data_IF_891172549188
#
_entry.id   IF_891172549188
#
_cell.length_a   1.000
_cell.length_b   1.000
_cell.length_c   1.000
_cell.angle_alpha   90.00
_cell.angle_beta   90.00
_cell.angle_gamma   90.00
#
_symmetry.space_group_name_H-M   'P 1'
#
loop_
_entity.id
_entity.type
_entity.pdbx_description
1 polymer ?
#
# COMPACT_ATOMS: atom_id res chain seq x y z
N UNK A 1 12.15 2.43 -12.53
CA UNK A 1 11.03 1.40 -12.61
C UNK A 1 11.21 1.20 -10.71
N UNK A 2 11.30 2.73 -10.44
CA UNK A 2 10.61 3.17 -8.72
C UNK A 2 9.92 3.47 -8.00
N UNK A 3 9.38 4.40 -9.33
CA UNK A 3 8.85 5.68 -8.88
C UNK A 3 7.68 5.93 -7.53
N UNK A 4 7.34 4.51 -7.27
CA UNK A 4 6.17 4.35 -6.43
C UNK A 4 6.82 3.91 -4.89
N UNK A 5 7.77 3.22 -5.14
CA UNK A 5 8.34 2.99 -3.68
C UNK A 5 9.39 4.33 -3.37
N UNK A 6 10.11 5.04 -4.38
CA UNK A 6 10.42 6.53 -4.25
C UNK A 6 9.34 7.49 -3.29
N UNK A 7 8.06 7.40 -4.14
CA UNK A 7 7.12 8.40 -3.27
C UNK A 7 7.01 7.88 -2.17
N UNK A 8 6.78 6.31 -2.04
CA UNK A 8 5.98 5.89 -0.68
C UNK A 8 7.53 6.18 0.40
N UNK A 9 8.47 6.39 -0.36
CA UNK A 9 9.94 6.52 1.41
C UNK A 9 10.07 7.98 1.65
N UNK A 10 9.66 8.77 0.04
CA UNK A 10 9.34 10.30 0.58
C UNK A 10 8.26 10.69 1.58
N UNK A 11 7.34 9.86 1.27
CA UNK A 11 6.00 10.27 2.45
C UNK A 11 6.22 10.18 3.75
N UNK A 12 7.22 8.40 3.97
CA UNK A 12 7.45 8.23 5.24
C UNK A 12 8.54 9.15 5.87
N UNK A 13 8.99 9.99 4.89
CA UNK A 13 10.42 10.72 5.35
C UNK A 13 9.97 12.11 6.15
N UNK A 14 9.17 12.52 5.07
CA UNK A 14 8.00 13.89 5.31
C UNK A 14 7.51 14.09 6.49
N UNK A 15 6.70 12.79 6.47
CA UNK A 15 5.59 12.95 7.20
C UNK A 15 5.92 12.52 8.87
N UNK A 16 6.56 11.27 8.87
CA UNK A 16 7.43 10.37 10.17
C UNK A 16 8.76 11.04 10.67
N UNK A 17 10.00 10.46 9.59
CA UNK A 17 11.32 10.46 10.21
C UNK A 17 11.74 12.10 10.14
N UNK A 18 10.75 13.13 9.63
CA UNK A 18 11.70 14.61 9.96
C UNK A 18 10.96 14.79 10.95
N UNK A 19 9.84 14.73 11.89
CA UNK A 19 9.46 14.78 12.93
C UNK A 19 9.85 14.34 13.85
N UNK A 20 9.93 12.92 14.10
CA UNK A 20 10.73 12.12 14.67
C UNK A 20 12.22 11.60 15.10
N UNK A 21 12.88 12.78 14.25
CA UNK A 21 14.44 12.19 14.29
C UNK A 21 15.19 12.06 15.74
N UNK A 22 14.80 12.79 16.98
CA UNK A 22 15.35 12.63 18.04
C UNK A 22 14.83 11.37 18.64
N UNK A 23 14.20 10.01 17.90
CA UNK A 23 13.61 9.04 18.22
C UNK A 23 14.93 7.99 17.71
N UNK A 24 15.68 8.72 16.65
CA UNK A 24 17.18 7.95 15.62
C UNK A 24 17.68 7.53 16.82
N UNK A 25 17.89 8.05 17.88
CA UNK A 25 18.82 7.53 19.31
C UNK A 25 18.13 5.68 20.01
N UNK A 26 17.04 5.87 20.13
CA UNK A 26 16.67 4.98 20.13
C UNK A 26 15.72 3.85 19.60
N UNK A 27 16.21 3.30 18.87
CA UNK A 27 15.60 2.16 17.26
C UNK A 27 14.80 1.79 17.63
N UNK A 28 14.42 1.18 19.13
CA UNK A 28 13.48 0.41 19.46
C UNK A 28 12.22 1.24 19.87
N UNK A 29 12.12 2.67 19.91
CA UNK A 29 11.34 3.20 19.82
C UNK A 29 10.24 3.80 18.75
N UNK A 30 11.75 4.20 18.03
CA UNK A 30 11.35 4.68 16.71
C UNK A 30 10.60 3.81 15.95
N UNK A 31 11.22 2.38 16.35
CA UNK A 31 11.02 1.27 15.48
C UNK A 31 9.15 1.19 15.76
N UNK A 32 8.71 0.81 17.43
CA UNK A 32 7.58 0.67 17.69
C UNK A 32 6.61 2.06 16.80
N UNK A 33 6.71 2.98 17.55
CA UNK A 33 6.19 4.44 16.75
C UNK A 33 5.71 3.90 15.08
N UNK A 34 6.91 3.54 14.52
CA UNK A 34 7.10 3.81 13.16
C UNK A 34 6.19 3.02 12.83
N UNK A 35 5.64 1.72 13.35
CA UNK A 35 4.90 0.66 13.15
C UNK A 35 3.52 0.98 13.53
N UNK A 36 2.80 2.11 14.36
CA UNK A 36 1.68 2.50 15.19
C UNK A 36 1.44 3.42 13.53
N UNK A 37 2.53 4.37 12.98
CA UNK A 37 2.61 5.17 12.26
C UNK A 37 1.76 4.28 10.45
N UNK A 38 2.89 2.99 10.54
CA UNK A 38 2.03 2.16 8.93
C UNK A 38 0.71 1.72 9.29
N UNK A 39 0.65 1.14 10.17
CA UNK A 39 -1.05 0.59 10.55
C UNK A 39 -1.89 1.75 10.27
N UNK A 40 -1.53 2.98 10.98
CA UNK A 40 -2.61 3.88 10.77
C UNK A 40 -2.36 4.22 8.74
N UNK A 41 -1.26 3.99 8.25
CA UNK A 41 -1.29 4.64 7.07
C UNK A 41 -1.66 3.41 5.64
N UNK A 42 -2.19 2.05 6.50
CA UNK A 42 -2.22 1.45 5.79
C UNK A 42 -3.92 0.91 5.67
N UNK A 43 -4.59 1.01 6.80
CA UNK A 43 -5.51 0.30 7.68
C UNK A 43 -6.76 1.43 7.38
N UNK A 44 -6.51 3.23 7.74
CA UNK A 44 -7.22 4.07 7.92
C UNK A 44 -6.98 5.35 7.23
N UNK A 45 -5.96 5.95 7.16
CA UNK A 45 -5.85 6.94 5.76
C UNK A 45 -6.31 6.53 4.88
N UNK A 46 -7.02 7.53 4.39
CA UNK A 46 -7.45 7.78 3.16
C UNK A 46 -6.42 8.36 1.78
N UNK A 47 -6.88 8.30 0.61
CA UNK A 47 -5.33 8.36 -0.05
C UNK A 47 -6.14 9.01 -1.29
N UNK A 48 -5.68 10.45 -1.61
CA UNK A 48 -5.96 10.85 -2.98
C UNK A 48 -6.48 10.38 -4.45
N UNK A 49 -4.84 9.26 -4.26
CA UNK A 49 -5.42 8.41 -5.05
C UNK A 49 -6.51 7.89 -5.28
N UNK A 50 -7.17 7.46 -4.42
CA UNK A 50 -8.44 6.75 -4.38
C UNK A 50 -10.10 7.88 -4.10
N UNK A 51 -9.67 9.05 -4.41
CA UNK A 51 -10.65 10.32 -4.19
C UNK A 51 -11.55 10.13 -3.12
N UNK A 52 -10.17 10.63 -1.94
CA UNK A 52 -10.25 10.16 -0.67
C UNK A 52 -11.11 9.74 0.19
N UNK A 53 -11.31 8.23 -0.31
CA UNK A 53 -12.77 7.11 0.37
C UNK A 53 -12.02 5.93 0.70
N UNK A 54 -11.23 5.60 0.39
CA UNK A 54 -10.35 4.45 0.78
C UNK A 54 -9.12 4.67 1.00
N UNK A 55 -8.88 3.59 2.33
CA UNK A 55 -7.39 3.30 2.84
C UNK A 55 -6.68 1.85 1.21
N UNK A 56 -5.56 1.85 1.85
CA UNK A 56 -4.75 0.95 1.05
C UNK A 56 -5.28 -0.42 0.97
N UNK A 57 -5.53 -0.75 2.18
CA UNK A 57 -6.46 -2.38 2.29
C UNK A 57 -7.40 -2.43 2.27
N UNK A 58 -8.27 -1.20 2.09
CA UNK A 58 -9.87 -1.16 2.05
C UNK A 58 -9.86 -1.29 0.51
N UNK A 59 -8.76 -1.00 -0.41
CA UNK A 59 -8.51 -0.52 -2.03
C UNK A 59 -8.59 -2.11 -2.46
N UNK A 60 -7.64 -2.93 -1.64
CA UNK A 60 -7.00 -4.18 -1.79
C UNK A 60 -7.93 -4.81 -1.89
N UNK A 61 -9.08 -5.01 -0.91
CA UNK A 61 -9.85 -5.27 -0.09
C UNK A 61 -11.26 -5.36 -1.63
N UNK A 62 -11.10 -4.20 -2.11
CA UNK A 62 -12.08 -4.00 -3.24
C UNK A 62 -11.80 -4.82 -4.40
N UNK A 63 -10.26 -4.84 -5.03
CA UNK A 63 -9.59 -5.52 -6.11
C UNK A 63 -10.25 -6.85 -6.06
N UNK A 64 -10.05 -7.59 -4.80
CA UNK A 64 -10.42 -9.20 -4.26
C UNK A 64 -11.65 -9.49 -4.49
N UNK A 65 -12.78 -8.88 -4.55
CA UNK A 65 -13.81 -8.97 -4.40
C UNK A 65 -14.01 -8.70 -6.39
N UNK A 66 -13.40 -7.72 -6.70
CA UNK A 66 -14.08 -7.75 -8.08
C UNK A 66 -13.28 -9.30 -8.91
N UNK A 67 -11.78 -9.28 -8.49
CA UNK A 67 -11.55 -10.49 -9.13
C UNK A 67 -12.35 -11.68 -9.13
N UNK A 68 -12.59 -12.06 -7.93
CA UNK A 68 -13.77 -12.77 -7.36
C UNK A 68 -14.98 -13.27 -8.36
N UNK A 69 -15.37 -12.18 -8.34
CA UNK A 69 -16.89 -11.71 -9.03
C UNK A 69 -16.72 -12.04 -10.52
N UNK A 70 -15.21 -11.65 -11.15
CA UNK A 70 -14.88 -11.34 -12.51
C UNK A 70 -14.64 -13.08 -12.82
N UNK A 71 -13.86 -14.07 -11.93
CA UNK A 71 -13.83 -15.54 -12.28
C UNK A 71 -15.19 -15.92 -11.97
N UNK A 72 -16.04 -16.37 -11.05
CA UNK A 72 -17.49 -16.40 -10.91
C UNK A 72 -17.88 -16.13 -12.04
N UNK A 73 -17.96 -14.94 -12.70
CA UNK A 73 -19.02 -14.80 -14.03
C UNK A 73 -18.48 -14.66 -15.43
N UNK A 74 -17.38 -15.48 -15.30
CA UNK A 74 -16.68 -15.46 -16.79
C UNK A 74 -16.13 -17.11 -16.91
N UNK A 75 -15.92 -18.03 -15.71
CA UNK A 75 -15.24 -19.55 -15.59
C UNK A 75 -14.14 -19.43 -16.49
N UNK A 76 -13.16 -18.39 -16.27
CA UNK A 76 -11.91 -18.58 -17.20
C UNK A 76 -11.06 -18.67 -16.12
N UNK A 77 -10.08 -19.63 -16.71
CA UNK A 77 -9.07 -20.34 -15.60
C UNK A 77 -7.91 -18.83 -15.17
N UNK A 78 -7.30 -18.99 -14.61
CA UNK A 78 -6.68 -17.85 -13.93
C UNK A 78 -5.74 -17.71 -14.65
N UNK A 79 -5.80 -16.82 -15.60
CA UNK A 79 -4.24 -16.40 -17.09
C UNK A 79 -3.74 -15.26 -15.87
N UNK A 80 -2.51 -15.43 -15.52
CA UNK A 80 -1.78 -14.18 -14.68
C UNK A 80 -0.79 -13.74 -15.95
N UNK A 81 -1.68 -12.74 -16.20
CA UNK A 81 -0.95 -11.41 -16.98
C UNK A 81 0.11 -10.81 -16.24
N UNK A 82 1.04 -11.33 -17.22
CA UNK A 82 2.47 -10.62 -16.59
C UNK A 82 2.43 -8.90 -16.70
N UNK A 83 2.56 -7.82 -15.93
CA UNK A 83 2.49 -6.71 -15.67
C UNK A 83 3.74 -6.45 -16.58
N UNK A 84 3.51 -5.53 -17.26
CA UNK A 84 4.46 -5.14 -18.46
C UNK A 84 5.63 -3.93 -18.07
N UNK A 85 5.21 -3.82 -16.79
CA UNK A 85 6.58 -3.21 -16.34
C UNK A 85 6.69 -3.67 -14.64
N UNK A 86 7.31 -4.87 -14.97
CA UNK A 86 8.30 -5.38 -13.99
C UNK A 86 8.06 -6.02 -12.51
N UNK A 87 6.81 -5.34 -11.85
CA UNK A 87 6.55 -6.15 -10.75
C UNK A 87 5.29 -7.07 -10.48
N UNK A 88 5.75 -8.12 -9.83
CA UNK A 88 4.27 -9.06 -9.67
C UNK A 88 3.26 -9.10 -10.09
N UNK A 89 2.71 -10.43 -10.11
CA UNK A 89 0.97 -10.46 -10.84
C UNK A 89 0.36 -9.75 -9.67
N UNK A 90 -0.43 -8.99 -10.54
CA UNK A 90 -1.61 -7.97 -10.24
C UNK A 90 -2.49 -8.68 -11.04
N UNK A 91 -3.59 -9.55 -9.69
CA UNK A 91 -4.67 -9.88 -10.67
C UNK A 91 -5.60 -8.52 -11.01
N UNK A 92 -5.83 -8.91 -11.98
CA UNK A 92 -6.99 -8.03 -12.67
C UNK A 92 -8.76 -8.93 -12.37
#
# INVERSE_FOLDING_TARGET
MNAHLERFNRTIQEEFIDYHSFLLLNPDEFNRKLIDYLIFYNTERVHYAFQNKLSPVQFMLSLKQRSSLYFLQNKIPLRSQECKSGCGYTII
#
